data_IF_208968465796
#
_entry.id   IF_208968465796
#
_cell.length_a   1.000
_cell.length_b   1.000
_cell.length_c   1.000
_cell.angle_alpha   90.00
_cell.angle_beta   90.00
_cell.angle_gamma   90.00
#
_symmetry.space_group_name_H-M   'P 1'
#
loop_
_entity.id
_entity.type
_entity.pdbx_description
1 polymer ?
#
# COMPACT_ATOMS: atom_id res chain seq x y z
N UNK A 1 -23.97 5.19 -5.76
CA UNK A 1 -23.02 5.34 -4.88
C UNK A 1 -21.89 4.94 -4.90
N UNK A 2 -20.52 5.07 -5.45
CA UNK A 2 -19.85 4.31 -5.94
C UNK A 2 -18.99 3.43 -4.17
N UNK A 3 -18.50 2.22 -4.37
CA UNK A 3 -17.91 1.77 -3.79
C UNK A 3 -16.92 2.35 -2.74
N UNK A 4 -16.23 2.47 -1.95
CA UNK A 4 -15.62 3.10 -1.14
C UNK A 4 -14.23 2.12 -0.13
N UNK A 5 -13.68 1.49 -0.49
CA UNK A 5 -13.02 0.77 0.31
C UNK A 5 -12.51 0.92 1.38
N UNK A 6 -12.00 2.32 1.95
CA UNK A 6 -12.39 3.05 3.06
C UNK A 6 -13.32 2.92 4.44
N UNK A 7 -14.35 3.26 3.35
CA UNK A 7 -15.41 3.40 3.72
C UNK A 7 -16.30 1.98 4.63
N UNK A 8 -15.85 1.27 3.58
CA UNK A 8 -16.61 -0.64 3.56
C UNK A 8 -15.82 -1.31 4.40
N UNK A 9 -14.04 -1.72 4.17
CA UNK A 9 -13.45 -2.17 4.75
C UNK A 9 -12.60 -1.11 6.38
N UNK A 10 -13.54 -0.76 7.19
CA UNK A 10 -13.14 0.51 8.01
C UNK A 10 -11.99 -0.25 9.17
N UNK A 11 -12.21 -1.38 9.39
CA UNK A 11 -11.45 -2.21 9.96
C UNK A 11 -9.49 -2.13 9.35
N UNK A 12 -9.64 -2.24 8.28
CA UNK A 12 -8.26 -2.21 7.72
C UNK A 12 -7.75 -0.70 6.55
N UNK A 13 -8.35 0.26 6.75
CA UNK A 13 -8.19 1.27 6.01
C UNK A 13 -8.25 2.74 7.34
N UNK A 14 -9.08 2.60 8.41
CA UNK A 14 -9.42 3.64 9.11
C UNK A 14 -8.99 3.37 10.58
N UNK A 15 -8.40 2.44 10.91
CA UNK A 15 -7.99 1.94 12.68
C UNK A 15 -8.34 3.16 13.37
N UNK A 16 -7.83 2.91 14.31
CA UNK A 16 -7.57 4.26 15.80
C UNK A 16 -6.61 4.62 15.52
N UNK A 17 -6.20 5.83 16.42
CA UNK A 17 -4.88 5.79 16.54
C UNK A 17 -4.31 5.54 18.14
N UNK A 18 -4.69 4.22 17.86
CA UNK A 18 -4.48 3.60 19.34
C UNK A 18 -4.28 1.88 18.38
N UNK A 19 -3.29 1.30 18.84
CA UNK A 19 -2.72 0.04 18.05
C UNK A 19 -3.53 -0.95 18.05
N UNK A 20 -3.80 -1.90 17.10
CA UNK A 20 -4.81 -3.04 17.36
C UNK A 20 -3.90 -4.43 16.63
N UNK A 21 -4.86 -5.75 17.00
CA UNK A 21 -4.45 -6.83 16.32
C UNK A 21 -5.43 -6.96 15.05
N UNK A 22 -4.92 -7.57 14.02
CA UNK A 22 -5.30 -7.26 12.86
C UNK A 22 -5.34 -8.51 11.98
N UNK A 23 -6.49 -9.32 11.43
CA UNK A 23 -6.03 -10.04 10.74
C UNK A 23 -6.57 -9.59 8.80
N UNK A 24 -5.54 -9.72 8.40
CA UNK A 24 -5.22 -9.10 6.95
C UNK A 24 -5.66 -10.29 5.54
N UNK A 25 -6.67 -10.79 5.08
CA UNK A 25 -6.89 -11.74 4.10
C UNK A 25 -5.96 -11.24 2.67
N UNK A 26 -5.54 -12.27 2.62
CA UNK A 26 -5.39 -12.44 1.21
C UNK A 26 -5.65 -11.70 -0.03
N UNK A 27 -4.91 -10.59 -0.66
CA UNK A 27 -6.01 -9.42 -1.76
C UNK A 27 -4.98 -9.63 -3.28
N UNK A 28 -5.62 -8.76 -4.12
CA UNK A 28 -4.65 -8.98 -5.48
C UNK A 28 -4.44 -7.42 -5.19
N UNK A 29 -3.51 -6.67 -5.72
CA UNK A 29 -2.75 -5.36 -5.98
C UNK A 29 -2.09 -5.74 -7.61
N UNK A 30 -2.17 -4.38 -7.80
CA UNK A 30 -1.13 -3.91 -8.93
C UNK A 30 0.10 -3.08 -8.20
N UNK A 31 1.56 -3.87 -8.85
CA UNK A 31 2.48 -3.58 -7.84
C UNK A 31 3.72 -2.91 -8.85
N UNK A 32 4.22 -2.14 -8.22
CA UNK A 32 6.01 -1.41 -8.61
C UNK A 32 6.80 -1.99 -7.89
N UNK A 33 8.08 -2.70 -7.88
CA UNK A 33 9.15 -2.46 -7.53
C UNK A 33 10.33 -1.56 -7.93
N UNK A 34 11.07 -0.54 -6.44
CA UNK A 34 11.44 -0.03 -6.61
C UNK A 34 12.85 0.34 -5.81
N UNK A 35 13.42 1.31 -5.50
CA UNK A 35 14.10 1.82 -4.36
C UNK A 35 14.89 3.31 -4.22
N UNK A 36 15.51 3.62 -3.51
CA UNK A 36 16.15 5.00 -2.97
C UNK A 36 14.94 5.77 -2.93
N UNK A 37 15.64 7.05 -2.13
CA UNK A 37 14.70 8.27 -1.49
C UNK A 37 12.82 8.79 -2.25
N UNK A 38 12.34 8.53 -1.33
CA UNK A 38 10.45 8.85 -1.66
C UNK A 38 10.53 10.47 -2.07
N UNK A 39 11.45 11.18 -1.18
CA UNK A 39 11.52 12.68 -1.64
C UNK A 39 12.10 13.00 -3.00
N UNK A 40 12.90 12.30 -3.83
CA UNK A 40 13.80 12.30 -4.81
C UNK A 40 12.49 13.25 -5.58
N UNK A 41 12.52 14.18 -6.35
CA UNK A 41 11.53 14.94 -7.17
C UNK A 41 11.36 14.27 -8.73
N UNK A 42 12.40 13.56 -9.15
CA UNK A 42 12.19 13.00 -10.15
C UNK A 42 12.77 11.32 -9.95
N UNK A 43 12.61 10.82 -8.61
CA UNK A 43 12.75 9.62 -8.33
C UNK A 43 11.95 8.60 -8.73
N UNK A 44 12.64 7.13 -8.21
CA UNK A 44 11.75 5.77 -8.85
C UNK A 44 10.72 5.73 -8.15
N UNK A 45 10.58 6.35 -6.95
CA UNK A 45 8.95 6.32 -6.18
C UNK A 45 8.25 7.21 -6.81
N UNK A 46 8.11 8.53 -7.22
CA UNK A 46 7.12 9.40 -7.96
C UNK A 46 7.13 8.49 -9.67
N UNK A 47 7.89 8.31 -9.97
CA UNK A 47 7.68 7.71 -11.30
C UNK A 47 6.46 6.20 -11.19
N UNK A 48 6.79 5.35 -10.25
CA UNK A 48 5.83 4.24 -10.04
C UNK A 48 4.53 4.35 -9.97
N UNK A 49 4.15 6.13 -8.94
CA UNK A 49 2.70 6.27 -8.23
C UNK A 49 2.02 6.47 -9.99
N UNK A 50 3.05 6.93 -11.01
CA UNK A 50 2.28 7.32 -12.29
C UNK A 50 2.08 5.92 -12.94
N UNK A 51 2.64 5.13 -12.87
CA UNK A 51 2.40 3.69 -13.49
C UNK A 51 1.03 3.29 -13.09
N UNK A 52 1.68 2.86 -11.34
CA UNK A 52 0.10 2.08 -10.55
C UNK A 52 -1.03 3.24 -11.04
N UNK A 53 -1.55 4.06 -11.09
CA UNK A 53 -2.93 5.49 -11.15
C UNK A 53 -3.31 4.54 -13.13
N UNK A 54 -1.87 4.88 -13.42
CA UNK A 54 -1.97 4.68 -15.13
C UNK A 54 -2.81 3.25 -15.63
N UNK A 55 -2.79 2.25 -14.60
CA UNK A 55 -3.23 0.88 -14.68
C UNK A 55 -4.70 1.01 -13.76
N UNK A 56 -4.53 1.28 -13.02
CA UNK A 56 -5.85 1.54 -12.15
C UNK A 56 -6.91 1.95 -12.43
N UNK A 57 -6.34 3.43 -13.06
CA UNK A 57 -7.22 3.88 -13.32
C UNK A 57 -8.09 3.43 -14.64
N UNK A 58 -7.59 2.79 -16.19
CA UNK A 58 -7.56 2.01 -16.75
C UNK A 58 -8.53 0.73 -16.71
N UNK A 59 -8.40 0.33 -15.49
CA UNK A 59 -9.38 -0.83 -15.06
C UNK A 59 -10.46 -0.17 -14.59
N UNK A 60 -10.62 1.20 -13.64
CA UNK A 60 -11.47 1.87 -13.40
C UNK A 60 -12.54 1.90 -14.42
N UNK A 61 -11.99 2.49 -15.55
CA UNK A 61 -12.73 3.35 -16.54
C UNK A 61 -13.26 1.80 -18.27
N UNK A 62 -13.07 1.12 -17.64
CA UNK A 62 -13.14 -0.20 -18.55
C UNK A 62 -14.35 -0.26 -18.87
N UNK A 63 -15.55 0.02 -18.11
CA UNK A 63 -17.14 0.03 -18.52
C UNK A 63 -17.53 1.15 -19.25
N UNK A 64 -16.76 2.01 -19.70
CA UNK A 64 -17.04 3.09 -20.78
C UNK A 64 -16.27 2.72 -22.22
N UNK A 65 -15.50 2.07 -21.99
CA UNK A 65 -14.86 1.14 -23.15
C UNK A 65 -15.81 0.03 -23.49
N UNK A 66 -15.44 -1.02 -24.71
CA UNK A 66 -15.79 -1.78 -25.22
C UNK A 66 -15.45 -3.27 -24.15
N UNK A 67 -14.32 -3.29 -23.81
CA UNK A 67 -13.90 -3.87 -22.70
C UNK A 67 -14.68 -4.26 -21.24
N UNK A 68 -15.50 -5.12 -20.84
CA UNK A 68 -15.92 -5.33 -19.96
C UNK A 68 -15.65 -6.11 -19.12
N UNK A 69 -15.73 -5.63 -17.50
CA UNK A 69 -14.74 -6.69 -16.46
C UNK A 69 -16.15 -7.28 -15.91
N UNK A 70 -16.32 -8.27 -16.17
CA UNK A 70 -17.24 -9.35 -15.22
C UNK A 70 -17.51 -8.99 -14.10
N UNK A 71 -18.79 -8.88 -13.28
CA UNK A 71 -19.16 -8.36 -11.73
C UNK A 71 -18.46 -7.53 -11.52
N UNK A 72 -17.97 -6.05 -12.46
CA UNK A 72 -17.46 -4.78 -12.27
C UNK A 72 -19.05 -4.14 -11.91
N UNK A 73 -18.67 -2.99 -10.36
CA UNK A 73 -19.06 -2.31 -9.96
C UNK A 73 -18.62 -1.04 -10.16
N UNK A 74 -18.78 0.39 -9.78
CA UNK A 74 -18.27 1.20 -9.58
C UNK A 74 -17.41 1.60 -8.07
N UNK A 75 -16.59 1.45 -8.35
CA UNK A 75 -15.59 2.06 -6.87
C UNK A 75 -14.81 3.49 -6.64
N UNK A 76 -14.60 3.74 -5.80
CA UNK A 76 -13.27 4.85 -6.24
C UNK A 76 -11.69 3.89 -5.92
N UNK A 77 -10.98 4.57 -6.47
CA UNK A 77 -9.96 3.62 -6.60
C UNK A 77 -9.20 3.20 -5.19
N UNK A 78 -8.90 2.28 -4.62
CA UNK A 78 -8.29 2.15 -3.42
C UNK A 78 -6.92 3.18 -3.17
N UNK A 79 -6.61 3.62 -2.19
CA UNK A 79 -5.48 4.44 -1.57
C UNK A 79 -3.99 3.70 -2.32
N UNK A 80 -3.07 4.85 -2.18
CA UNK A 80 -1.92 4.21 -2.91
C UNK A 80 -1.39 3.59 -1.05
N UNK A 81 -0.23 2.42 -1.26
CA UNK A 81 -0.27 1.64 -0.13
C UNK A 81 1.33 1.42 -0.44
N UNK A 82 2.52 1.33 0.39
CA UNK A 82 3.71 1.09 0.46
C UNK A 82 4.50 -0.52 1.22
N UNK A 83 4.91 -1.17 0.93
CA UNK A 83 5.94 -2.05 1.60
C UNK A 83 6.93 -1.53 1.45
N UNK A 84 8.10 -0.94 2.62
CA UNK A 84 9.45 -0.70 3.35
C UNK A 84 10.17 -1.81 4.20
N UNK A 85 11.66 -1.56 3.02
CA UNK A 85 11.96 -2.24 3.59
C UNK A 85 13.91 -1.57 3.48
N UNK A 86 15.00 -1.64 4.23
CA UNK A 86 15.99 -1.85 4.20
C UNK A 86 16.97 -2.39 4.67
N UNK A 87 17.96 -3.04 3.65
CA UNK A 87 19.12 -3.90 3.93
C UNK A 87 19.65 -3.92 5.32
N UNK A 88 19.54 -4.94 6.08
CA UNK A 88 19.89 -5.19 7.31
C UNK A 88 19.08 -4.66 8.66
N UNK A 89 18.17 -3.93 8.17
CA UNK A 89 16.89 -3.66 9.27
C UNK A 89 15.60 -4.37 9.23
N UNK A 90 15.26 -4.70 10.53
CA UNK A 90 14.04 -5.43 10.50
C UNK A 90 13.41 -4.93 11.56
N UNK A 91 12.68 -4.34 10.03
CA UNK A 91 10.97 -3.61 10.91
C UNK A 91 11.37 -2.45 12.10
N UNK A 92 12.58 -1.61 11.34
CA UNK A 92 12.47 0.07 11.80
C UNK A 92 13.04 0.32 10.44
N UNK A 93 13.08 1.51 10.15
CA UNK A 93 13.13 2.23 9.08
C UNK A 93 14.41 3.51 9.08
N UNK A 94 15.25 3.63 8.96
CA UNK A 94 16.35 4.55 9.09
C UNK A 94 16.03 6.03 8.17
N UNK A 95 15.04 6.25 8.69
CA UNK A 95 14.89 7.85 7.82
C UNK A 95 15.80 8.93 7.88
N UNK A 96 16.86 9.05 7.75
CA UNK A 96 18.19 9.14 8.28
C UNK A 96 19.12 9.36 6.74
N UNK A 97 18.25 7.60 6.21
CA UNK A 97 19.90 7.16 5.33
C UNK A 97 18.33 6.72 4.01
N UNK A 98 17.46 7.86 3.80
CA UNK A 98 16.40 7.25 2.44
C UNK A 98 16.92 7.03 1.50
N UNK A 99 18.19 6.83 0.79
CA UNK A 99 18.16 6.54 -0.21
C UNK A 99 18.84 5.20 -0.21
N UNK A 100 18.73 4.32 0.72
CA UNK A 100 18.59 2.87 0.93
C UNK A 100 17.66 2.11 1.27
N UNK A 101 16.15 3.02 0.86
CA UNK A 101 15.13 2.77 0.91
C UNK A 101 14.69 1.77 -0.13
N UNK A 102 13.95 0.34 0.04
CA UNK A 102 13.39 -0.33 -1.18
C UNK A 102 11.77 -0.57 -0.66
N UNK A 103 11.67 -0.63 -1.80
CA UNK A 103 9.63 -0.08 -1.71
C UNK A 103 9.19 -1.25 -2.90
N UNK A 104 8.09 -1.63 -2.50
CA UNK A 104 7.19 -2.01 -3.24
C UNK A 104 5.90 -1.23 -3.52
N UNK A 105 5.33 -0.08 -4.06
CA UNK A 105 4.36 0.36 -4.40
C UNK A 105 3.55 -0.42 -4.78
N UNK A 106 2.04 0.18 -4.07
CA UNK A 106 0.84 -1.34 -4.37
C UNK A 106 -0.22 -0.30 -4.17
N UNK A 107 -1.43 -0.69 -5.44
CA UNK A 107 -2.57 -0.37 -5.02
C UNK A 107 -3.76 -1.56 -4.71
N UNK A 108 -4.50 -1.59 -4.60
CA UNK A 108 -5.60 -2.65 -4.23
C UNK A 108 -6.04 -2.68 -4.97
N UNK A 109 -6.15 -4.03 -6.19
CA UNK A 109 -7.14 -4.33 -6.80
C UNK A 109 -9.01 -5.11 -6.33
N UNK A 110 -10.01 -4.43 -7.02
CA UNK A 110 -11.33 -4.69 -6.79
C UNK A 110 -11.16 -6.73 -6.40
N UNK A 111 -11.92 -7.37 -6.40
CA UNK A 111 -12.09 -8.94 -5.96
C UNK A 111 -12.34 -9.62 -7.46
N UNK A 112 -12.73 -8.32 -8.51
CA UNK A 112 -13.64 -8.95 -9.68
C UNK A 112 -12.78 -8.81 -10.65
N UNK A 113 -11.47 -8.43 -10.55
CA UNK A 113 -10.17 -8.04 -11.28
C UNK A 113 -9.65 -9.30 -11.38
N UNK A 114 -9.59 -10.40 -13.03
CA UNK A 114 -8.85 -11.34 -12.94
C UNK A 114 -7.36 -10.64 -13.19
N UNK A 115 -6.35 -11.85 -13.70
CA UNK A 115 -4.91 -11.40 -14.24
C UNK A 115 -4.91 -10.84 -15.72
N UNK A 116 -6.30 -11.45 -16.03
CA UNK A 116 -6.72 -11.20 -17.60
C UNK A 116 -6.81 -10.09 -17.94
N UNK A 117 -7.83 -9.62 -17.09
CA UNK A 117 -8.12 -7.97 -17.13
C UNK A 117 -7.01 -7.10 -16.45
N UNK A 118 -5.92 -7.35 -15.63
CA UNK A 118 -4.68 -6.59 -16.01
C UNK A 118 -3.67 -6.87 -16.76
N UNK A 119 -3.69 -7.62 -17.39
CA UNK A 119 -2.53 -7.80 -18.36
C UNK A 119 -3.36 -7.05 -20.05
N UNK A 120 -4.68 -7.11 -19.89
CA UNK A 120 -5.72 -6.16 -20.82
C UNK A 120 -5.16 -4.70 -20.43
N UNK A 121 -5.71 -4.34 -19.29
CA UNK A 121 -5.67 -3.15 -18.62
C UNK A 121 -3.70 -2.27 -18.94
N UNK A 122 -2.91 -3.45 -19.22
CA UNK A 122 -1.52 -3.11 -19.43
C UNK A 122 -1.14 -2.71 -20.60
N UNK A 123 -1.80 -3.18 -21.45
CA UNK A 123 -1.85 -3.44 -22.79
C UNK A 123 -2.48 -1.52 -23.65
N UNK A 124 -3.79 -1.59 -22.78
CA UNK A 124 -4.84 -0.28 -22.92
C UNK A 124 -4.21 0.54 -22.61
N UNK A 125 -2.91 0.61 -21.53
CA UNK A 125 -2.46 1.92 -21.02
C UNK A 125 -1.28 1.88 -21.92
N UNK A 126 -0.45 1.21 -22.05
CA UNK A 126 0.73 1.22 -22.71
C UNK A 126 0.36 2.26 -23.75
N UNK A 127 -0.47 1.47 -24.99
CA UNK A 127 -1.50 2.34 -26.23
C UNK A 127 -1.68 3.98 -25.82
N UNK A 128 -2.47 3.65 -25.00
CA UNK A 128 -3.53 5.27 -25.09
C UNK A 128 -2.15 6.19 -24.10
N UNK A 129 -1.45 5.78 -23.28
CA UNK A 129 -0.50 6.99 -23.09
C UNK A 129 0.90 7.05 -23.52
N UNK A 130 1.08 6.23 -24.71
CA UNK A 130 2.48 6.20 -24.92
C UNK A 130 3.61 6.01 -23.77
N UNK A 131 3.26 5.34 -22.53
CA UNK A 131 4.04 4.57 -21.52
C UNK A 131 4.61 3.60 -21.63
N UNK A 132 5.72 2.81 -21.26
CA UNK A 132 5.94 1.85 -20.92
C UNK A 132 5.40 1.39 -19.22
N UNK A 133 4.97 0.72 -18.99
CA UNK A 133 4.41 -0.41 -18.31
C UNK A 133 4.43 -1.79 -17.79
N UNK A 134 5.29 -1.88 -18.12
CA UNK A 134 5.91 -3.41 -18.19
C UNK A 134 6.71 -4.04 -16.84
N UNK A 135 6.73 -2.59 -16.18
CA UNK A 135 7.02 -2.79 -14.87
C UNK A 135 6.02 -2.70 -13.58
N UNK A 136 5.10 -2.75 -13.84
CA UNK A 136 3.27 -3.22 -13.28
C UNK A 136 2.89 -4.22 -13.42
N UNK A 137 3.34 -5.58 -12.06
CA UNK A 137 2.91 -6.31 -11.76
C UNK A 137 1.80 -6.46 -11.37
N UNK A 138 1.17 -7.85 -11.52
CA UNK A 138 -0.39 -8.50 -10.47
C UNK A 138 0.18 -9.11 -9.45
N UNK A 139 0.33 -8.65 -8.27
CA UNK A 139 0.80 -9.27 -7.16
C UNK A 139 -0.57 -9.64 -6.45
N UNK A 140 -0.54 -11.37 -5.71
CA UNK A 140 -1.15 -11.54 -4.64
C UNK A 140 -0.62 -11.73 -3.31
N UNK A 141 -0.97 -11.36 -2.65
CA UNK A 141 -0.35 -11.19 -1.28
C UNK A 141 -1.42 -11.28 -0.28
N UNK A 142 -1.11 -12.12 0.79
CA UNK A 142 -1.45 -12.74 2.12
C UNK A 142 -1.08 -12.24 3.08
N UNK A 143 -0.93 -10.87 4.12
CA UNK A 143 -0.57 -10.38 4.93
C UNK A 143 -0.64 -11.19 6.23
N UNK A 144 -1.78 -11.80 5.97
CA UNK A 144 -1.91 -12.44 7.39
C UNK A 144 -2.24 -11.65 8.99
N UNK A 145 -1.33 -12.29 10.28
CA UNK A 145 -1.74 -11.39 11.52
C UNK A 145 -0.69 -9.98 11.38
N UNK A 146 -1.38 -9.25 11.74
CA UNK A 146 -0.85 -8.11 12.02
C UNK A 146 -1.12 -7.14 13.10
N UNK A 147 -0.09 -6.64 13.86
CA UNK A 147 -0.44 -4.87 14.49
C UNK A 147 -0.28 -3.49 13.69
N UNK A 148 -1.46 -3.08 14.03
CA UNK A 148 -1.91 -2.21 13.03
C UNK A 148 -2.32 -0.77 14.02
N UNK A 149 -1.50 0.46 13.40
CA UNK A 149 -2.18 2.34 14.12
C UNK A 149 -2.36 3.12 12.97
N UNK A 150 -3.67 4.19 13.34
CA UNK A 150 -2.93 5.16 12.59
C UNK A 150 -1.86 5.97 13.07
N UNK A 151 -1.49 6.11 12.02
CA UNK A 151 -0.16 7.15 12.70
C UNK A 151 -0.62 8.29 12.05
N UNK A 152 -0.93 9.59 12.50
CA UNK A 152 -1.33 11.10 12.46
C UNK A 152 0.05 12.19 12.83
N UNK A 153 0.13 12.59 11.01
CA UNK A 153 1.61 13.80 11.61
C UNK A 153 2.79 13.67 10.25
N UNK A 154 3.97 13.96 10.16
CA UNK A 154 5.07 13.47 9.60
C UNK A 154 5.15 12.19 9.14
N UNK A 155 5.37 11.78 7.96
CA UNK A 155 5.93 10.41 8.17
C UNK A 155 7.44 10.33 8.79
N UNK A 156 8.33 10.91 9.04
CA UNK A 156 9.86 11.06 9.51
C UNK A 156 9.21 11.04 11.74
N UNK A 157 7.70 11.48 11.71
CA UNK A 157 7.45 10.74 12.83
C UNK A 157 6.99 9.75 13.55
N UNK A 158 7.06 8.70 12.18
CA UNK A 158 6.12 7.29 12.36
C UNK A 158 7.14 6.27 13.49
N UNK A 159 8.39 6.50 13.90
CA UNK A 159 9.02 5.61 14.74
C UNK A 159 8.25 5.65 16.23
N UNK A 160 7.11 7.01 16.29
CA UNK A 160 6.79 6.92 18.08
C UNK A 160 5.40 6.11 17.78
N UNK A 161 4.70 6.12 16.57
CA UNK A 161 3.36 4.85 16.05
C UNK A 161 4.15 3.76 16.40
N UNK A 162 5.29 3.14 15.58
CA UNK A 162 5.93 1.86 15.45
C UNK A 162 6.23 1.79 16.92
N UNK A 163 6.71 2.31 17.99
CA UNK A 163 6.76 2.07 19.16
C UNK A 163 6.11 1.35 20.23
N UNK A 164 5.06 2.44 19.57
CA UNK A 164 3.77 2.28 20.67
C UNK A 164 2.73 0.88 19.94
N UNK A 165 3.24 0.25 19.05
CA UNK A 165 2.29 -0.84 17.95
C UNK A 165 3.53 -2.18 18.64
N UNK A 166 4.68 -1.94 19.04
CA UNK A 166 5.70 -2.92 19.53
C UNK A 166 5.30 -3.09 20.91
N UNK A 167 5.50 -2.29 21.74
CA UNK A 167 4.48 -2.09 22.85
C UNK A 167 3.09 -3.12 23.04
N UNK A 168 2.47 -2.24 22.18
CA UNK A 168 0.60 -3.03 22.28
C UNK A 168 0.78 -4.61 21.74
N UNK A 169 1.68 -4.90 20.98
CA UNK A 169 2.31 -6.49 20.45
C UNK A 169 2.57 -7.33 21.44
N UNK A 170 3.79 -6.84 22.29
CA UNK A 170 4.86 -7.44 23.00
C UNK A 170 3.69 -8.16 24.36
N UNK A 171 2.82 -6.65 24.87
CA UNK A 171 2.00 -6.74 26.20
C UNK A 171 0.90 -8.08 25.78
N UNK A 172 0.98 -8.32 24.68
CA UNK A 172 -0.45 -8.90 24.08
C UNK A 172 -0.22 -10.29 23.73
N UNK A 173 1.18 -10.57 23.77
CA UNK A 173 1.92 -11.78 23.72
C UNK A 173 2.38 -12.28 22.33
N UNK A 174 2.85 -11.34 21.37
CA UNK A 174 3.13 -11.59 20.20
C UNK A 174 4.93 -10.58 20.15
N UNK A 175 5.68 -10.87 19.26
CA UNK A 175 6.42 -10.52 18.18
C UNK A 175 5.92 -10.11 16.91
N UNK A 176 7.23 -9.11 16.46
CA UNK A 176 7.62 -9.00 15.71
C UNK A 176 7.83 -10.14 14.22
N UNK A 177 7.16 -10.23 13.20
CA UNK A 177 7.31 -11.61 12.12
C UNK A 177 7.64 -10.62 10.71
N UNK A 178 8.77 -9.75 10.62
CA UNK A 178 8.90 -9.23 9.41
C UNK A 178 10.14 -9.55 9.08
N UNK A 179 9.81 -10.21 7.55
CA UNK A 179 11.03 -11.29 6.82
C UNK A 179 11.18 -10.48 5.42
N UNK A 180 11.72 -11.71 4.98
CA UNK A 180 12.22 -10.85 3.28
C UNK A 180 10.49 -11.10 2.58
N UNK A 181 9.40 -11.72 2.89
CA UNK A 181 8.39 -11.87 2.28
C UNK A 181 6.83 -10.90 3.04
N UNK A 182 7.35 -10.26 4.59
CA UNK A 182 6.47 -9.80 5.21
C UNK A 182 7.13 -8.37 5.71
N UNK A 183 6.56 -7.32 5.21
CA UNK A 183 7.42 -5.63 5.32
C UNK A 183 6.50 -4.75 6.49
N UNK A 184 7.21 -3.91 6.67
CA UNK A 184 6.68 -2.41 6.86
C UNK A 184 5.59 -1.97 6.19
N UNK A 185 4.40 -2.09 6.47
CA UNK A 185 3.10 -1.08 5.11
C UNK A 185 2.95 -0.27 5.68
N UNK A 186 2.72 0.67 4.99
CA UNK A 186 1.85 2.12 4.72
C UNK A 186 0.78 2.12 3.71
N UNK A 187 -0.36 2.71 4.34
CA UNK A 187 -1.22 3.18 3.39
C UNK A 187 -1.75 4.31 3.62
N UNK A 188 -1.73 5.15 2.84
CA UNK A 188 -1.53 6.99 2.54
C UNK A 188 -3.12 7.16 2.11
N UNK A 189 -3.28 7.81 3.30
CA UNK A 189 -5.06 8.02 3.47
C UNK A 189 -5.14 9.79 3.07
N UNK A 190 -4.33 10.26 3.00
CA UNK A 190 -4.07 12.09 2.81
C UNK A 190 -2.73 11.87 1.27
N UNK A 191 -3.42 13.07 0.94
CA UNK A 191 -2.21 13.47 -0.37
C UNK A 191 -1.72 14.65 0.66
N UNK A 192 -0.05 14.66 0.64
CA UNK A 192 0.76 15.40 1.25
C UNK A 192 1.14 16.62 0.18
N UNK A 193 0.58 16.51 -0.68
CA UNK A 193 0.55 17.73 -1.62
C UNK A 193 -0.11 18.42 -1.73
N UNK A 194 -1.51 18.38 -0.61
CA UNK A 194 -2.69 18.94 -0.70
C UNK A 194 -3.51 19.43 1.38
N UNK A 195 -2.82 18.53 1.88
CA UNK A 195 -2.93 18.47 3.53
C UNK A 195 -1.87 18.79 4.10
N UNK A 196 -2.19 19.56 5.34
CA UNK A 196 -0.92 20.00 6.19
C UNK A 196 -0.33 19.02 7.11
N UNK A 197 0.93 19.17 6.79
CA UNK A 197 2.09 18.00 7.79
C UNK A 197 1.76 17.04 8.43
N UNK A 198 1.13 17.99 9.23
CA UNK A 198 0.48 17.37 11.11
C UNK A 198 -0.96 16.86 10.77
N UNK A 199 -1.59 16.95 9.39
CA UNK A 199 -2.73 15.96 9.12
C UNK A 199 -3.04 14.79 8.56
N UNK A 200 -1.59 14.46 8.11
CA UNK A 200 -1.40 13.46 7.23
C UNK A 200 -1.94 12.04 8.30
N UNK A 201 -2.88 11.40 7.27
CA UNK A 201 -2.86 10.01 8.04
C UNK A 201 -1.97 8.98 7.20
N UNK A 202 -1.87 8.02 7.87
CA UNK A 202 -1.40 6.68 7.49
C UNK A 202 -1.73 5.54 8.03
N UNK A 203 -1.87 4.62 7.57
CA UNK A 203 -2.19 3.35 8.55
C UNK A 203 -0.51 2.79 8.47
N UNK A 204 -0.28 2.50 9.04
CA UNK A 204 1.12 1.33 9.60
C UNK A 204 0.88 0.34 10.21
N UNK A 205 1.22 -0.76 9.50
CA UNK A 205 1.32 -2.07 9.69
C UNK A 205 2.38 -2.78 9.94
N UNK A 206 2.42 -3.72 11.09
CA UNK A 206 3.69 -4.72 11.22
C UNK A 206 3.05 -6.44 10.83
N UNK A 207 3.31 -6.97 9.96
CA UNK A 207 3.21 -8.75 10.39
C UNK A 207 3.65 -8.73 11.95
N UNK A 208 2.89 -9.79 12.80
CA UNK A 208 3.21 -10.25 14.03
C UNK A 208 2.91 -11.80 13.97
N UNK A 209 3.65 -12.63 15.13
CA UNK A 209 3.16 -13.48 15.40
C UNK A 209 2.99 -14.37 16.62
N UNK A 210 2.45 -15.24 17.47
CA UNK A 210 2.11 -15.42 18.83
C UNK A 210 3.94 -15.61 19.60
N UNK A 211 4.37 -15.49 20.30
CA UNK A 211 5.38 -15.85 21.25
C UNK A 211 5.22 -17.32 21.35
N UNK A 212 5.80 -18.48 21.59
CA UNK A 212 5.92 -19.86 21.88
C UNK A 212 5.80 -20.14 22.87
#
# INVERSE_FOLDING_TARGET
MAFDYKKEYKEFYMPKNKPSIVEIPKMNYIAVRGSGNPNEENGDYKNTIGLLYGIAYTIKMSYKGTHKIDGFFEYVVPPLEGFWWQDGLKGSIDYNNKNTMHFISIIRLPDFVTKDDFEWATQEATKKKKQDFSRVEFLTYDEGLCVQCMHLGSYDDEPITVNLMHEYMKENGYELDITDERYHHEIYLSDPRKCDVNKLKTVIRHPIKKIK
#
